data_IF_776066490924
#
_entry.id   IF_776066490924
#
_cell.length_a   1.000
_cell.length_b   1.000
_cell.length_c   1.000
_cell.angle_alpha   90.00
_cell.angle_beta   90.00
_cell.angle_gamma   90.00
#
_symmetry.space_group_name_H-M   'P 1'
#
loop_
_entity.id
_entity.type
_entity.pdbx_description
1 polymer ?
#
# COMPACT_ATOMS: atom_id res chain seq x y z
N UNK A 1 22.62 -2.90 11.03
CA UNK A 1 22.06 -3.46 9.75
C UNK A 1 21.87 -2.72 8.46
N UNK A 2 22.38 -3.68 7.49
CA UNK A 2 21.95 -2.52 6.26
C UNK A 2 20.60 -2.27 6.18
N UNK A 3 20.14 -1.04 5.62
CA UNK A 3 18.98 -0.36 5.47
C UNK A 3 18.71 -1.89 4.05
N UNK A 4 17.69 -1.99 4.37
CA UNK A 4 16.70 -3.01 2.99
C UNK A 4 16.29 -1.82 2.03
N UNK A 5 16.66 -2.56 0.63
CA UNK A 5 16.42 -2.29 -0.69
C UNK A 5 14.93 -1.56 -0.49
N UNK A 6 15.10 -0.35 -1.04
CA UNK A 6 13.68 0.24 -1.38
C UNK A 6 12.55 -0.81 -2.54
N UNK A 7 11.08 -0.68 -1.90
CA UNK A 7 10.47 -1.72 -2.88
C UNK A 7 10.45 -0.55 -4.45
N UNK A 8 10.19 -1.59 -5.34
CA UNK A 8 10.93 -0.98 -6.78
C UNK A 8 8.77 -0.90 -7.56
N UNK A 9 8.26 -0.06 -7.66
CA UNK A 9 7.32 -0.13 -7.63
C UNK A 9 7.42 0.22 -9.84
N UNK A 10 6.94 -0.30 -10.62
CA UNK A 10 6.97 -0.23 -11.91
C UNK A 10 5.92 1.18 -12.31
N UNK A 11 6.95 1.96 -12.90
CA UNK A 11 5.92 3.27 -13.03
C UNK A 11 4.36 2.70 -14.01
N UNK A 12 4.58 1.90 -14.86
CA UNK A 12 3.34 1.84 -15.36
C UNK A 12 2.14 0.75 -14.22
N UNK A 13 2.91 -0.04 -13.42
CA UNK A 13 2.13 -0.18 -12.42
C UNK A 13 1.25 0.50 -11.33
N UNK A 14 2.31 1.90 -11.36
CA UNK A 14 1.72 3.16 -10.23
C UNK A 14 0.70 3.54 -10.68
N UNK A 15 0.75 4.14 -12.22
CA UNK A 15 -0.40 5.27 -12.62
C UNK A 15 -1.69 4.47 -12.78
N UNK A 16 -1.23 2.67 -13.15
CA UNK A 16 -2.53 1.95 -13.12
C UNK A 16 -3.31 2.04 -11.64
N UNK A 17 -2.28 1.37 -10.36
CA UNK A 17 -2.41 1.92 -9.16
C UNK A 17 -3.77 2.73 -8.68
N UNK A 18 -3.04 4.21 -9.08
CA UNK A 18 -3.60 5.24 -8.79
C UNK A 18 -4.88 5.59 -9.27
N UNK A 19 -5.07 5.24 -10.79
CA UNK A 19 -6.08 5.07 -11.75
C UNK A 19 -7.36 4.25 -10.78
N UNK A 20 -6.91 3.13 -10.30
CA UNK A 20 -8.17 2.15 -10.16
C UNK A 20 -8.32 2.50 -8.42
N UNK A 21 -7.67 3.02 -7.90
CA UNK A 21 -7.78 3.49 -6.64
C UNK A 21 -8.73 4.65 -6.03
N UNK A 22 -8.61 5.39 -7.20
CA UNK A 22 -9.59 6.60 -7.73
C UNK A 22 -11.03 6.28 -8.14
N UNK A 23 -10.68 5.58 -8.82
CA UNK A 23 -12.25 4.54 -9.57
C UNK A 23 -12.93 4.13 -8.32
N UNK A 24 -12.54 3.06 -8.06
CA UNK A 24 -13.17 2.41 -6.77
C UNK A 24 -13.62 2.85 -5.62
N UNK A 25 -13.05 4.32 -5.57
CA UNK A 25 -13.60 5.32 -4.12
C UNK A 25 -14.24 6.24 -4.61
N UNK A 26 -14.36 6.29 -6.07
CA UNK A 26 -15.83 7.30 -6.44
C UNK A 26 -14.99 8.47 -5.52
N UNK A 27 -14.57 9.33 -5.21
CA UNK A 27 -14.19 10.18 -4.63
C UNK A 27 -14.91 10.71 -3.10
N UNK A 28 -16.01 9.49 -2.89
CA UNK A 28 -16.37 9.30 -1.44
C UNK A 28 -15.96 8.05 -0.43
N UNK A 29 -15.07 7.12 -1.18
CA UNK A 29 -14.61 6.24 -0.04
C UNK A 29 -12.97 6.07 -0.50
N UNK A 30 -12.63 5.26 1.09
CA UNK A 30 -11.22 4.87 1.19
C UNK A 30 -10.94 3.94 0.23
N UNK A 31 -9.85 3.69 -0.89
CA UNK A 31 -9.83 2.41 -1.40
C UNK A 31 -8.20 1.97 -0.91
N UNK A 32 -8.02 0.63 -1.45
CA UNK A 32 -6.83 0.32 -1.24
C UNK A 32 -6.54 -1.30 -1.59
N UNK A 33 -4.97 -1.20 -1.71
CA UNK A 33 -4.93 -2.52 -2.26
C UNK A 33 -3.30 -2.97 -1.83
N UNK A 34 -3.18 -4.45 -1.68
CA UNK A 34 -1.51 -4.93 -1.58
C UNK A 34 -0.90 -4.90 -2.78
N UNK A 35 0.61 -4.14 -2.70
CA UNK A 35 1.10 -4.49 -3.51
C UNK A 35 2.49 -5.89 -2.97
N UNK A 36 2.06 -6.67 -4.06
CA UNK A 36 3.05 -8.21 -3.69
C UNK A 36 3.98 -8.18 -5.06
N UNK A 37 5.50 -9.00 -4.12
CA UNK A 37 6.40 -9.20 -5.23
C UNK A 37 6.42 -10.99 -5.52
N UNK A 38 7.13 -11.27 -6.16
CA UNK A 38 7.65 -12.67 -6.32
C UNK A 38 8.53 -12.84 -4.80
N UNK A 39 7.84 -14.27 -4.00
CA UNK A 39 8.62 -14.93 -2.90
C UNK A 39 10.06 -15.22 -3.17
N UNK A 40 11.01 -14.81 -2.20
CA UNK A 40 11.82 -15.17 -2.32
C UNK A 40 12.75 -14.32 -3.54
N UNK A 41 12.36 -12.92 -4.15
CA UNK A 41 12.80 -12.04 -4.58
C UNK A 41 13.25 -11.26 -4.09
N UNK A 42 14.83 -11.33 -3.52
CA UNK A 42 15.60 -9.65 -3.08
C UNK A 42 15.07 -8.61 -3.37
N UNK A 43 14.89 -8.34 -4.77
CA UNK A 43 14.84 -7.42 -5.51
C UNK A 43 13.78 -6.22 -4.84
N UNK A 44 12.60 -6.50 -4.78
CA UNK A 44 11.58 -6.35 -4.04
C UNK A 44 10.61 -5.54 -5.12
N UNK A 45 10.87 -5.69 -5.65
CA UNK A 45 9.60 -5.21 -7.05
C UNK A 45 8.38 -5.74 -7.37
N UNK A 46 7.50 -4.74 -7.30
CA UNK A 46 6.17 -5.52 -7.25
C UNK A 46 5.68 -6.11 -8.47
N UNK A 47 5.15 -7.03 -8.22
CA UNK A 47 4.72 -8.19 -9.76
C UNK A 47 3.60 -8.03 -10.13
N UNK A 48 2.48 -7.70 -8.66
CA UNK A 48 0.96 -8.11 -8.85
C UNK A 48 0.56 -6.57 -8.02
N UNK A 49 -0.72 -6.20 -7.94
CA UNK A 49 -1.26 -5.11 -7.60
C UNK A 49 -2.55 -5.92 -6.69
N UNK A 50 -3.23 -6.10 -5.69
CA UNK A 50 -3.77 -7.05 -5.15
C UNK A 50 -5.39 -6.09 -4.47
N UNK A 51 -6.29 -5.64 -4.92
CA UNK A 51 -7.27 -4.75 -4.35
C UNK A 51 -8.23 -5.16 -3.26
N UNK A 52 -8.57 -4.08 -2.47
CA UNK A 52 -9.18 -4.88 -0.74
C UNK A 52 -9.96 -5.06 -1.54
N UNK A 53 -11.23 -4.30 -2.51
CA UNK A 53 -12.47 -4.85 -3.01
C UNK A 53 -12.74 -6.05 -3.34
N UNK A 54 -11.51 -6.25 -4.03
CA UNK A 54 -11.48 -7.91 -5.23
C UNK A 54 -11.79 -9.04 -3.87
N UNK A 55 -10.97 -8.97 -2.73
CA UNK A 55 -10.18 -9.57 -1.37
C UNK A 55 -11.65 -9.83 -1.05
N UNK A 56 -12.59 -8.61 -0.39
CA UNK A 56 -13.14 -8.79 0.38
C UNK A 56 -14.84 -7.46 -0.30
N UNK A 57 -15.57 -7.87 -0.64
CA UNK A 57 -16.99 -7.31 -1.18
C UNK A 57 -16.73 -5.68 -0.34
N UNK A 58 -16.81 -6.58 0.66
CA UNK A 58 -16.99 -5.17 2.21
C UNK A 58 -16.53 -3.75 2.28
N UNK A 59 -15.03 -4.49 1.89
CA UNK A 59 -13.88 -3.64 2.28
C UNK A 59 -14.14 -1.79 2.22
N UNK A 60 -15.23 -1.29 1.13
CA UNK A 60 -15.22 -0.02 1.04
C UNK A 60 -15.96 0.33 1.31
N UNK A 61 -17.24 -0.33 1.83
CA UNK A 61 -18.72 -0.35 1.77
C UNK A 61 -18.94 0.84 3.25
N UNK A 62 -18.33 1.34 4.56
CA UNK A 62 -18.16 2.64 5.25
C UNK A 62 -17.21 3.73 4.74
N UNK A 63 -16.61 3.28 3.88
CA UNK A 63 -15.71 4.90 3.41
C UNK A 63 -15.01 4.50 4.09
N UNK A 64 -14.57 4.32 4.66
CA UNK A 64 -13.09 3.96 5.26
C UNK A 64 -12.63 2.42 5.75
N UNK A 65 -11.28 2.28 4.06
CA UNK A 65 -10.87 1.20 4.32
C UNK A 65 -11.16 -0.44 5.65
N UNK A 66 -11.52 -1.15 5.40
CA UNK A 66 -12.01 -2.22 6.54
C UNK A 66 -11.49 -3.48 5.82
N UNK A 67 -10.31 -4.33 5.90
CA UNK A 67 -10.41 -5.96 5.55
C UNK A 67 -10.77 -6.67 6.44
N UNK A 68 -11.91 -7.27 6.10
CA UNK A 68 -12.29 -8.47 7.55
C UNK A 68 -11.16 -9.60 7.26
N UNK A 69 -11.29 -10.79 8.33
CA UNK A 69 -10.62 -11.69 8.29
C UNK A 69 -10.67 -12.95 6.87
N UNK A 70 -11.86 -12.90 5.99
CA UNK A 70 -12.40 -13.22 4.88
C UNK A 70 -11.26 -13.09 3.57
N UNK A 71 -11.17 -11.54 3.70
CA UNK A 71 -10.03 -10.65 2.94
C UNK A 71 -8.46 -10.91 3.53
N UNK A 72 -8.17 -10.85 4.44
CA UNK A 72 -6.92 -11.44 4.85
C UNK A 72 -6.73 -13.03 4.84
N UNK A 73 -7.71 -13.45 4.38
CA UNK A 73 -7.74 -15.46 4.20
C UNK A 73 -7.06 -14.98 2.54
N UNK A 74 -8.32 -14.22 1.75
CA UNK A 74 -7.97 -15.13 0.47
C UNK A 74 -6.98 -14.09 -0.29
N UNK A 75 -6.20 -13.20 0.60
CA UNK A 75 -5.08 -12.42 0.27
C UNK A 75 -3.77 -13.95 0.15
N UNK A 76 -3.51 -14.14 1.84
CA UNK A 76 -2.64 -15.41 2.08
C UNK A 76 -2.94 -16.42 0.95
N UNK A 77 -4.23 -16.69 0.65
CA UNK A 77 -4.61 -18.07 0.21
C UNK A 77 -3.78 -17.63 -1.36
N UNK A 78 -4.39 -16.40 -2.10
CA UNK A 78 -3.34 -15.97 -3.20
C UNK A 78 -2.25 -15.64 -3.20
N UNK A 79 -1.59 -15.07 -2.42
CA UNK A 79 -0.25 -15.20 -2.64
C UNK A 79 0.44 -16.76 -2.26
N UNK A 80 -0.09 -17.52 -1.45
CA UNK A 80 0.49 -18.68 -1.63
C UNK A 80 0.30 -19.59 -2.94
N UNK A 81 -0.76 -19.51 -3.40
CA UNK A 81 -0.61 -20.31 -4.92
C UNK A 81 0.11 -19.56 -5.91
N UNK A 82 -0.06 -18.63 -5.87
CA UNK A 82 1.12 -17.70 -6.67
C UNK A 82 2.47 -17.23 -6.44
N UNK A 83 2.62 -18.00 -5.83
CA UNK A 83 4.47 -17.81 -4.45
C UNK A 83 4.54 -16.50 -4.70
N UNK A 84 3.79 -15.72 -4.38
CA UNK A 84 3.70 -13.94 -4.11
C UNK A 84 4.13 -13.88 -2.48
N UNK A 85 5.02 -12.44 -2.05
CA UNK A 85 4.66 -12.22 -1.17
C UNK A 85 4.31 -10.42 -0.89
N UNK A 86 3.67 -10.39 0.39
CA UNK A 86 3.26 -8.97 0.31
C UNK A 86 4.09 -8.20 0.84
N UNK A 87 4.75 -7.22 0.07
CA UNK A 87 5.93 -6.15 0.25
C UNK A 87 5.22 -4.62 0.92
N UNK A 88 4.00 -4.49 0.32
CA UNK A 88 3.72 -3.39 1.15
C UNK A 88 1.91 -3.44 1.16
N UNK A 89 1.02 -2.34 1.79
CA UNK A 89 -0.14 -2.29 1.68
C UNK A 89 -0.14 -0.30 1.17
N UNK A 90 -1.48 -0.31 0.47
CA UNK A 90 -1.43 0.99 0.14
C UNK A 90 -3.13 1.52 -0.29
N UNK A 91 -3.33 2.76 0.41
CA UNK A 91 -4.47 3.39 0.61
C UNK A 91 -4.64 4.50 0.61
N UNK A 92 -5.80 5.60 0.53
CA UNK A 92 -6.48 6.39 -0.13
C UNK A 92 -7.41 6.74 1.33
N UNK A 93 -6.76 8.72 1.71
CA UNK A 93 -7.13 9.22 2.07
C UNK A 93 -8.26 10.28 1.76
N UNK A 94 -9.21 11.05 2.21
CA UNK A 94 -10.07 11.92 1.69
C UNK A 94 -9.60 13.30 1.47
N UNK A 95 -8.66 13.95 2.39
CA UNK A 95 -7.66 15.18 2.67
C UNK A 95 -6.60 14.92 1.81
N UNK A 96 -5.90 15.87 2.07
CA UNK A 96 -4.41 16.30 1.79
C UNK A 96 -3.35 15.88 2.59
N UNK A 97 -4.13 15.19 4.03
CA UNK A 97 -3.27 14.83 5.29
C UNK A 97 -2.77 13.19 4.88
N UNK A 98 -1.85 12.52 4.94
CA UNK A 98 -1.16 11.20 4.55
C UNK A 98 -0.64 11.04 5.63
N UNK A 99 -0.90 11.15 6.94
CA UNK A 99 -0.70 10.97 7.64
C UNK A 99 -1.31 10.01 8.17
N UNK A 100 -0.72 8.95 9.39
CA UNK A 100 -1.76 7.83 9.56
C UNK A 100 -2.38 8.56 10.80
N UNK A 101 -3.83 7.51 10.65
CA UNK A 101 -5.01 8.18 11.34
C UNK A 101 -4.91 7.00 12.60
N UNK A 102 -5.31 7.45 13.99
CA UNK A 102 -4.99 6.32 15.19
C UNK A 102 -5.52 4.85 14.29
N UNK A 103 -6.48 4.66 13.93
CA UNK A 103 -6.91 3.69 13.66
C UNK A 103 -5.81 2.69 12.61
N UNK A 104 -5.22 3.36 11.72
CA UNK A 104 -3.80 3.12 11.06
C UNK A 104 -2.97 2.52 11.72
N UNK A 105 -2.57 3.30 12.36
CA UNK A 105 -1.83 3.18 13.49
C UNK A 105 -1.80 2.26 14.46
N UNK A 106 -3.24 1.75 14.91
CA UNK A 106 -3.38 0.67 16.18
C UNK A 106 -3.12 -0.81 15.44
N UNK A 107 -3.91 -1.01 14.16
CA UNK A 107 -4.39 -2.02 13.44
C UNK A 107 -3.35 -2.06 11.98
N UNK A 108 -1.61 -2.33 11.61
CA UNK A 108 -1.36 -2.34 11.13
C UNK A 108 -1.92 -3.44 10.04
N UNK A 109 -2.08 -2.96 8.54
CA UNK A 109 -2.91 -4.27 7.92
C UNK A 109 -2.21 -5.19 7.60
N UNK A 110 -0.71 -5.42 7.67
CA UNK A 110 0.31 -6.78 8.31
C UNK A 110 0.96 -6.28 9.39
N UNK A 111 1.10 -7.22 10.48
CA UNK A 111 1.51 -6.51 11.90
C UNK A 111 2.83 -6.88 11.68
N UNK A 112 4.16 -6.61 11.02
CA UNK A 112 5.32 -7.63 10.62
C UNK A 112 6.31 -6.45 10.70
N UNK A 113 7.14 -6.53 11.33
CA UNK A 113 8.33 -5.24 11.13
C UNK A 113 9.03 -5.39 9.98
N UNK A 114 9.34 -4.02 9.59
CA UNK A 114 9.29 -3.60 7.58
C UNK A 114 8.52 -3.51 6.95
N UNK A 115 7.40 -4.07 7.21
CA UNK A 115 6.15 -4.08 6.60
C UNK A 115 5.91 -2.14 6.31
N UNK A 116 5.47 -1.83 4.80
CA UNK A 116 5.26 -0.58 4.36
C UNK A 116 3.60 -0.27 4.40
N UNK A 117 2.86 0.59 4.74
CA UNK A 117 2.19 1.60 4.68
C UNK A 117 2.09 2.58 3.76
N UNK A 118 1.65 2.39 2.49
CA UNK A 118 1.80 3.76 1.95
C UNK A 118 0.03 4.67 2.07
N UNK A 119 0.10 6.20 1.76
CA UNK A 119 -1.19 7.04 1.59
C UNK A 119 -1.26 7.52 1.13
N UNK A 120 -2.43 8.01 0.00
CA UNK A 120 -2.52 8.61 -1.19
C UNK A 120 -2.98 9.86 -0.76
N UNK A 121 -3.19 10.70 -1.24
CA UNK A 121 -4.02 12.29 -0.57
C UNK A 121 -5.38 12.13 -1.66
N UNK A 122 -6.40 12.57 -1.06
CA UNK A 122 -7.34 12.64 -2.26
C UNK A 122 -8.28 11.80 -3.04
N UNK A 123 -8.45 11.02 -1.72
CA UNK A 123 -8.76 9.45 -2.81
C UNK A 123 -7.95 9.14 -3.95
N UNK A 124 -6.66 9.16 -3.88
CA UNK A 124 -5.96 8.93 -5.21
C UNK A 124 -5.87 10.24 -6.41
N UNK A 125 -6.44 11.10 -6.08
CA UNK A 125 -6.25 12.52 -7.00
C UNK A 125 -5.01 13.23 -6.44
N UNK A 126 -4.04 12.43 -6.84
CA UNK A 126 -2.38 12.87 -7.03
C UNK A 126 -1.50 12.64 -7.87
N UNK A 127 -0.60 12.97 -8.06
CA UNK A 127 0.92 12.79 -9.23
C UNK A 127 0.78 11.38 -9.77
N UNK A 128 0.63 11.11 -10.73
CA UNK A 128 1.01 9.58 -11.31
C UNK A 128 2.58 9.56 -11.97
N UNK A 129 3.11 11.20 -11.75
CA UNK A 129 4.55 10.55 -12.19
C UNK A 129 5.77 10.72 -11.42
N UNK A 130 5.28 11.15 -10.07
CA UNK A 130 6.28 10.88 -8.99
C UNK A 130 5.36 10.52 -7.40
N UNK A 131 6.22 10.65 -6.51
CA UNK A 131 5.51 9.67 -5.22
C UNK A 131 5.25 11.10 -3.93
N UNK A 132 5.54 12.29 -4.68
CA UNK A 132 5.74 13.91 -4.02
C UNK A 132 4.09 13.69 -3.71
N UNK A 133 3.65 13.59 -2.13
CA UNK A 133 2.53 14.28 -1.94
C UNK A 133 2.23 13.07 -1.05
N UNK A 134 2.68 11.91 -1.00
CA UNK A 134 2.76 10.58 -0.72
C UNK A 134 2.94 10.28 0.17
N UNK A 135 2.20 9.97 1.48
CA UNK A 135 3.06 9.50 2.87
C UNK A 135 3.49 7.93 2.81
N UNK A 136 4.63 7.47 3.43
CA UNK A 136 5.27 6.51 3.54
C UNK A 136 5.13 5.71 4.58
N UNK A 137 4.91 4.83 5.53
CA UNK A 137 5.39 4.54 7.12
C UNK A 137 5.53 3.13 6.84
N UNK A 138 6.58 2.97 8.02
CA UNK A 138 7.19 1.31 8.10
C UNK A 138 6.87 1.30 9.37
N UNK A 139 6.44 0.14 9.10
CA UNK A 139 6.29 -0.38 10.74
C UNK A 139 7.36 -1.11 11.21
N UNK A 140 7.83 -0.52 12.52
CA UNK A 140 9.05 -1.17 13.50
C UNK A 140 8.75 -2.27 14.63
N UNK A 141 7.22 -2.89 14.82
CA UNK A 141 6.87 -3.62 15.44
C UNK A 141 6.14 -2.75 16.48
N UNK A 142 5.69 -3.91 17.22
CA UNK A 142 5.08 -3.20 18.89
C UNK A 142 4.66 -2.15 18.82
N UNK A 143 3.66 -1.77 17.34
CA UNK A 143 2.69 -0.60 17.26
C UNK A 143 3.62 1.05 17.01
N UNK A 144 5.29 0.76 16.83
CA UNK A 144 6.08 1.16 16.74
C UNK A 144 5.97 1.84 14.85
N UNK A 145 5.90 3.63 14.10
CA UNK A 145 6.20 3.26 13.04
C UNK A 145 7.04 4.89 12.75
N UNK A 146 8.04 4.51 11.57
CA UNK A 146 8.54 5.48 10.99
C UNK A 146 8.17 6.32 9.91
N UNK A 147 7.95 7.86 9.99
CA UNK A 147 7.04 8.48 8.92
C UNK A 147 8.21 8.55 8.01
N UNK A 148 7.86 9.03 6.56
CA UNK A 148 8.63 9.32 5.40
C UNK A 148 7.94 10.10 4.88
N UNK A 149 8.43 11.27 3.69
CA UNK A 149 7.49 11.70 2.41
C UNK A 149 7.64 11.26 1.66
N UNK A 150 7.16 10.93 0.39
CA UNK A 150 7.38 10.36 -0.59
C UNK A 150 8.15 11.28 -1.87
N UNK A 151 8.66 11.05 -2.30
CA UNK A 151 9.90 12.17 -3.17
C UNK A 151 11.11 12.86 -2.49
N UNK A 152 11.39 12.49 -1.06
CA UNK A 152 12.47 12.63 -0.26
C UNK A 152 13.61 11.78 -0.58
N UNK A 153 14.83 12.14 -0.59
CA UNK A 153 15.75 11.13 -0.40
C UNK A 153 15.57 9.90 1.00
N UNK A 154 16.23 8.76 0.61
CA UNK A 154 16.30 7.74 1.07
C UNK A 154 15.27 7.06 1.72
N UNK A 155 13.82 7.55 0.77
CA UNK A 155 12.50 6.93 1.11
C UNK A 155 12.94 4.81 0.70
N UNK A 156 11.67 4.24 1.43
CA UNK A 156 11.68 3.04 1.29
C UNK A 156 10.84 2.41 0.11
N UNK A 157 10.40 3.29 -1.03
CA UNK A 157 10.02 2.88 -2.04
C UNK A 157 10.22 4.05 -3.13
N UNK A 158 10.04 3.33 -4.41
CA UNK A 158 11.23 4.26 -5.59
C UNK A 158 9.87 3.74 -6.80
N UNK A 159 9.60 4.66 -7.51
CA UNK A 159 9.18 4.20 -9.09
C UNK A 159 10.21 3.50 -9.82
N UNK A 160 10.00 2.75 -10.48
CA UNK A 160 11.05 2.37 -11.72
C UNK A 160 10.42 2.47 -13.06
N UNK A 161 11.70 2.58 -13.95
CA UNK A 161 11.07 2.86 -15.33
C UNK A 161 10.83 1.72 -16.15
N UNK A 162 11.28 0.45 -15.42
CA UNK A 162 10.40 -0.86 -16.48
C UNK A 162 9.49 -1.40 -15.62
#
# INVERSE_FOLDING_TARGET
MAAEDPIKIPRAAWIRLVGELTRRGRGRHESGAFLVGKRGDTSRKVARVIYYDDLDPDALRTGIVTLHARGMSALWATCSAASLQVLADVHTHPGSDTRQSSVDRQYPMVPVAGHIGIILPHFGDTSIWSLKGVGIHVYEGGGRWTAHRGGAANVPVKLATW
#
